data_IF_282011820883
#
_entry.id   IF_282011820883
#
_cell.length_a   1.000
_cell.length_b   1.000
_cell.length_c   1.000
_cell.angle_alpha   90.00
_cell.angle_beta   90.00
_cell.angle_gamma   90.00
#
_symmetry.space_group_name_H-M   'P 1'
#
loop_
_entity.id
_entity.type
_entity.pdbx_description
1 polymer ?
#
# COMPACT_ATOMS: atom_id res chain seq x y z
N UNK A 1 -4.38 13.35 20.03
CA UNK A 1 -5.35 13.13 18.76
C UNK A 1 -4.73 13.70 17.76
N UNK A 2 -4.14 13.28 16.30
CA UNK A 2 -4.02 13.73 15.53
C UNK A 2 -4.75 15.16 14.65
N UNK A 3 -5.01 15.85 15.25
CA UNK A 3 -6.17 16.92 14.77
C UNK A 3 -4.75 17.99 13.99
N UNK A 4 -4.90 17.34 13.03
CA UNK A 4 -3.84 18.09 11.78
C UNK A 4 -4.30 17.90 10.78
N UNK A 5 -5.20 18.27 9.20
CA UNK A 5 -5.97 17.73 8.08
C UNK A 5 -4.75 17.05 7.15
N UNK A 6 -4.03 16.68 7.57
CA UNK A 6 -3.04 15.56 6.54
C UNK A 6 -2.85 14.43 6.82
N UNK A 7 -2.15 13.72 5.48
CA UNK A 7 -2.26 12.53 5.32
C UNK A 7 -0.95 11.56 6.12
N UNK A 8 -1.77 10.61 6.84
CA UNK A 8 -0.01 9.57 7.87
C UNK A 8 0.25 8.70 6.26
N UNK A 9 1.53 8.35 7.10
CA UNK A 9 1.54 7.12 6.64
C UNK A 9 0.91 5.34 6.79
N UNK A 10 0.79 4.49 5.82
CA UNK A 10 0.71 3.69 6.06
C UNK A 10 0.85 2.53 5.78
N UNK A 11 1.14 1.35 6.59
CA UNK A 11 1.85 0.04 6.30
C UNK A 11 1.72 -0.40 4.89
N UNK A 12 2.55 -1.16 4.13
CA UNK A 12 1.57 -2.50 3.19
C UNK A 12 1.98 -3.75 3.73
N UNK A 13 0.28 -3.55 3.85
CA UNK A 13 -0.44 -4.64 4.54
C UNK A 13 -1.38 -4.74 4.43
N UNK A 14 -1.60 -6.13 4.04
CA UNK A 14 -2.94 -7.25 2.98
C UNK A 14 -4.16 -6.79 4.64
N UNK A 15 -3.65 -6.55 5.79
CA UNK A 15 -5.01 -6.57 6.50
C UNK A 15 -5.24 -5.20 7.12
N UNK A 16 -4.50 -3.85 6.48
CA UNK A 16 -4.39 -2.64 6.79
C UNK A 16 -5.40 -2.45 5.52
N UNK A 17 -5.29 -3.14 4.48
CA UNK A 17 -5.94 -2.89 2.86
C UNK A 17 -6.76 -3.19 3.12
N UNK A 18 -7.10 -4.11 3.23
CA UNK A 18 -8.79 -5.04 3.67
C UNK A 18 -9.64 -3.93 4.56
N UNK A 19 -9.16 -3.92 5.64
CA UNK A 19 -9.75 -3.15 6.71
C UNK A 19 -10.03 -1.27 5.84
N UNK A 20 -8.87 -1.05 5.49
CA UNK A 20 -9.68 -0.08 5.13
C UNK A 20 -10.66 0.43 3.78
N UNK A 21 -10.78 -0.60 3.06
CA UNK A 21 -11.37 -0.32 2.01
C UNK A 21 -12.84 -1.05 2.54
N UNK A 22 -13.00 -1.84 3.63
CA UNK A 22 -13.96 -2.30 4.32
C UNK A 22 -14.77 -1.00 5.38
N UNK A 23 -13.51 -0.20 5.45
CA UNK A 23 -14.19 1.08 6.26
C UNK A 23 -14.91 2.00 5.18
N UNK A 24 -14.61 1.45 4.07
CA UNK A 24 -14.50 2.93 2.92
C UNK A 24 -15.97 2.49 2.66
N UNK A 25 -16.64 1.45 2.81
CA UNK A 25 -17.76 0.93 2.70
C UNK A 25 -17.67 -0.22 1.01
N UNK A 26 -16.86 -0.62 0.95
CA UNK A 26 -16.73 -1.78 -0.24
C UNK A 26 -16.83 -3.08 0.54
N UNK A 27 -17.71 -3.62 -0.46
CA UNK A 27 -17.46 -5.11 0.15
C UNK A 27 -17.40 -6.27 -0.38
N UNK A 28 -17.05 -7.44 -0.46
CA UNK A 28 -16.81 -8.81 -1.29
C UNK A 28 -15.11 -8.56 -1.79
N UNK A 29 -14.39 -7.95 -1.05
CA UNK A 29 -12.98 -7.40 -1.45
C UNK A 29 -12.47 -7.82 -0.61
N UNK A 30 -10.68 -8.47 -0.93
CA UNK A 30 -9.63 -8.01 0.17
C UNK A 30 -8.54 -8.40 -0.56
N UNK A 31 -7.35 -7.63 0.05
CA UNK A 31 -6.21 -7.61 -0.09
C UNK A 31 -5.19 -9.14 0.03
N UNK A 32 -4.41 -9.62 -0.55
CA UNK A 32 -3.52 -10.64 -0.17
C UNK A 32 -1.78 -10.68 -0.99
N UNK A 33 -1.19 -10.83 0.13
CA UNK A 33 0.20 -10.17 -0.01
C UNK A 33 0.96 -11.58 -1.37
N UNK A 34 1.64 -11.47 -2.04
CA UNK A 34 1.75 -12.01 -2.94
C UNK A 34 3.83 -12.22 -2.46
N UNK A 35 4.31 -13.26 -2.16
CA UNK A 35 5.50 -13.70 -2.01
C UNK A 35 6.14 -14.15 -2.97
N UNK A 36 5.85 -14.70 -4.24
CA UNK A 36 6.31 -15.15 -5.34
C UNK A 36 6.39 -14.22 -6.43
N UNK A 37 6.43 -14.05 -7.66
CA UNK A 37 6.41 -12.98 -9.04
C UNK A 37 5.95 -14.22 -9.66
N UNK A 38 4.74 -14.82 -9.12
CA UNK A 38 4.36 -16.45 -10.68
C UNK A 38 2.95 -15.96 -11.23
N UNK A 39 2.17 -16.29 -12.44
CA UNK A 39 1.18 -16.18 -12.66
C UNK A 39 0.29 -17.52 -12.46
N UNK A 40 0.53 -18.53 -11.58
CA UNK A 40 0.09 -19.65 -11.17
C UNK A 40 -0.28 -19.14 -9.79
N UNK A 41 0.34 -18.28 -9.26
CA UNK A 41 -0.41 -17.66 -7.76
C UNK A 41 -1.61 -16.77 -8.30
N UNK A 42 -1.30 -15.85 -8.69
CA UNK A 42 -2.25 -14.82 -9.38
C UNK A 42 -3.76 -15.23 -9.74
N UNK A 43 -3.05 -16.09 -10.43
CA UNK A 43 -4.87 -17.23 -11.14
C UNK A 43 -5.45 -17.86 -9.90
N UNK A 44 -4.71 -18.38 -8.79
CA UNK A 44 -5.58 -19.73 -8.04
C UNK A 44 -5.92 -18.12 -7.09
N UNK A 45 -6.01 -16.84 -7.15
CA UNK A 45 -6.81 -16.03 -6.37
C UNK A 45 -8.11 -15.51 -6.98
N UNK A 46 -8.02 -16.49 -7.97
CA UNK A 46 -9.11 -15.39 -9.04
C UNK A 46 -10.78 -15.24 -8.24
N UNK A 47 -11.23 -14.49 -8.78
CA UNK A 47 -10.91 -13.42 -9.65
C UNK A 47 -10.25 -12.56 -9.08
N UNK A 48 -8.94 -11.63 -9.56
CA UNK A 48 -8.17 -10.96 -9.30
C UNK A 48 -8.50 -9.73 -10.22
N UNK A 49 -8.96 -8.20 -9.62
CA UNK A 49 -9.61 -7.03 -10.07
C UNK A 49 -7.77 -6.18 -10.33
N UNK A 50 -6.77 -6.57 -9.89
CA UNK A 50 -5.52 -5.72 -10.10
C UNK A 50 -4.53 -5.62 -8.92
N UNK A 51 -3.12 -5.48 -9.39
CA UNK A 51 -2.27 -6.09 -8.32
C UNK A 51 -1.60 -4.43 -7.97
N UNK A 52 -1.78 -4.32 -7.08
CA UNK A 52 -0.37 -3.17 -5.87
C UNK A 52 0.86 -3.30 -5.79
N UNK A 53 1.62 -2.21 -6.43
CA UNK A 53 3.06 -2.67 -6.39
C UNK A 53 4.00 -1.95 -5.64
N UNK A 54 4.40 -1.91 -4.56
CA UNK A 54 5.45 -1.08 -3.83
C UNK A 54 6.66 -1.03 -3.95
N UNK A 55 7.13 -0.35 -4.48
CA UNK A 55 8.77 0.06 -4.24
C UNK A 55 9.57 1.40 -4.00
N UNK A 56 10.87 1.34 -3.71
CA UNK A 56 12.01 2.41 -3.40
C UNK A 56 12.19 3.31 -4.62
N UNK A 57 11.21 4.45 -4.56
CA UNK A 57 10.93 5.26 -5.37
C UNK A 57 13.08 6.15 -5.92
N UNK A 58 13.22 6.10 -6.93
CA UNK A 58 14.94 6.22 -7.15
C UNK A 58 14.79 7.33 -8.24
N UNK A 59 15.28 8.64 -7.58
CA UNK A 59 14.53 9.42 -8.47
C UNK A 59 15.72 9.55 -9.73
N UNK A 60 17.17 9.02 -9.43
CA UNK A 60 17.94 9.02 -10.63
C UNK A 60 17.70 8.16 -11.43
N UNK A 61 16.46 6.92 -11.58
CA UNK A 61 16.18 6.44 -12.98
C UNK A 61 15.22 7.39 -13.78
N UNK A 62 14.52 8.31 -12.92
CA UNK A 62 13.62 9.09 -13.66
C UNK A 62 14.33 10.19 -13.66
N UNK A 63 15.50 10.74 -13.89
CA UNK A 63 16.07 12.00 -13.95
C UNK A 63 16.41 11.73 -15.55
N UNK A 64 15.52 12.40 -16.43
CA UNK A 64 16.48 12.98 -17.84
C UNK A 64 18.14 13.18 -17.83
N UNK A 65 18.54 12.49 -18.75
CA UNK A 65 20.06 12.52 -18.52
C UNK A 65 20.58 13.71 -19.45
N UNK A 66 21.25 14.80 -18.65
CA UNK A 66 21.40 16.08 -19.33
C UNK A 66 21.41 16.48 -20.34
N UNK A 67 20.53 16.19 -21.56
CA UNK A 67 20.97 15.66 -22.46
C UNK A 67 19.87 16.19 -23.51
N UNK A 68 18.96 17.06 -23.67
CA UNK A 68 17.90 17.65 -24.18
C UNK A 68 17.00 16.83 -25.19
N UNK A 69 16.39 16.10 -24.51
CA UNK A 69 15.19 15.40 -24.47
C UNK A 69 14.09 15.52 -23.60
N UNK A 70 12.65 16.17 -23.78
CA UNK A 70 11.65 15.92 -23.46
C UNK A 70 11.08 14.41 -23.51
N UNK A 71 11.14 13.48 -22.11
CA UNK A 71 10.71 12.37 -22.08
C UNK A 71 9.61 12.16 -23.07
N UNK A 72 8.86 12.33 -23.87
CA UNK A 72 7.84 12.19 -24.73
C UNK A 72 7.11 10.94 -24.32
N UNK A 73 7.36 9.40 -23.55
CA UNK A 73 7.02 8.53 -23.77
C UNK A 73 7.67 7.94 -22.11
N UNK A 74 6.61 7.13 -21.39
CA UNK A 74 6.97 6.10 -20.51
C UNK A 74 7.79 5.03 -20.38
N UNK A 75 8.77 4.51 -19.55
CA UNK A 75 9.76 3.95 -19.57
C UNK A 75 9.40 2.14 -20.19
N UNK A 76 8.50 2.35 -19.78
CA UNK A 76 7.37 1.14 -20.86
C UNK A 76 6.13 1.17 -20.92
N UNK A 77 5.41 0.45 -21.78
CA UNK A 77 4.01 0.75 -22.24
C UNK A 77 4.03 1.87 -22.81
N UNK A 78 2.58 2.66 -22.96
CA UNK A 78 2.26 3.88 -24.04
C UNK A 78 1.48 4.69 -23.20
N UNK A 79 1.89 6.11 -22.97
CA UNK A 79 0.99 6.99 -22.63
C UNK A 79 -0.81 7.14 -22.93
N UNK A 80 -1.59 6.79 -22.73
CA UNK A 80 -2.86 6.77 -23.00
C UNK A 80 -3.32 8.36 -22.66
N UNK A 81 -3.33 8.91 -23.51
CA UNK A 81 -3.95 10.59 -23.50
C UNK A 81 -5.49 10.65 -24.03
N UNK A 82 -5.84 9.85 -24.11
CA UNK A 82 -7.31 10.16 -24.68
C UNK A 82 -7.94 8.46 -23.87
N UNK A 83 -8.22 8.13 -22.92
CA UNK A 83 -8.56 7.31 -22.15
C UNK A 83 -9.72 6.97 -22.11
N UNK A 84 -10.34 5.83 -21.78
CA UNK A 84 -12.04 5.79 -22.13
C UNK A 84 -12.51 6.58 -20.37
N UNK A 85 -13.96 7.14 -20.99
CA UNK A 85 -14.56 7.62 -20.57
C UNK A 85 -14.89 7.11 -18.92
N UNK A 86 -14.95 5.83 -18.84
CA UNK A 86 -14.92 4.64 -17.71
C UNK A 86 -13.66 4.81 -16.96
N UNK A 87 -12.81 4.71 -17.45
CA UNK A 87 -11.12 4.44 -16.69
C UNK A 87 -11.18 6.04 -15.67
N UNK A 88 -10.97 5.68 -14.75
CA UNK A 88 -10.26 6.43 -13.52
C UNK A 88 -9.16 6.41 -13.05
N UNK A 89 -8.71 7.69 -13.50
CA UNK A 89 -7.17 7.86 -13.15
C UNK A 89 -6.99 9.31 -12.69
N UNK A 90 -6.38 9.65 -11.71
CA UNK A 90 -6.09 10.70 -10.60
C UNK A 90 -5.05 10.63 -10.74
N UNK A 91 -3.97 11.98 -10.09
CA UNK A 91 -3.30 12.61 -10.30
C UNK A 91 -2.82 12.41 -8.56
N UNK A 92 -1.80 12.37 -8.00
CA UNK A 92 -1.13 12.21 -6.74
C UNK A 92 -0.93 13.85 -6.58
N UNK A 93 -1.84 14.70 -5.88
CA UNK A 93 -1.56 15.86 -5.02
C UNK A 93 -1.03 16.17 -3.74
N UNK A 94 -1.16 14.89 -3.31
CA UNK A 94 -0.32 14.95 -2.06
C UNK A 94 0.44 14.03 -1.52
N UNK A 95 1.74 14.19 -0.42
CA UNK A 95 2.23 13.21 -0.20
C UNK A 95 1.53 11.87 0.78
N UNK A 96 2.09 11.00 0.71
CA UNK A 96 1.62 9.87 2.13
C UNK A 96 0.28 8.99 1.43
N UNK A 97 -0.15 9.45 0.81
CA UNK A 97 -1.98 9.08 -0.05
C UNK A 97 -1.61 8.32 -1.20
N UNK A 98 -0.64 7.81 -1.48
CA UNK A 98 -0.10 7.26 -2.81
C UNK A 98 -0.81 5.54 -2.27
N UNK A 99 -0.42 4.91 -1.44
CA UNK A 99 -0.66 3.87 -0.59
C UNK A 99 -2.73 3.86 -1.60
N UNK A 100 -3.63 4.73 -0.25
CA UNK A 100 -4.99 4.45 -0.47
C UNK A 100 -5.33 5.05 -2.69
N UNK A 101 -4.35 6.25 -2.82
CA UNK A 101 -4.52 5.92 -4.38
C UNK A 101 -4.92 4.79 -5.35
N UNK A 102 -3.54 3.97 -5.19
CA UNK A 102 -3.46 2.92 -5.89
C UNK A 102 -4.59 1.88 -5.53
N UNK A 103 -5.41 2.15 -4.04
CA UNK A 103 -6.08 1.08 -3.57
C UNK A 103 -7.49 1.64 -4.56
N UNK A 104 -7.74 2.49 -4.88
CA UNK A 104 -9.15 3.40 -5.49
C UNK A 104 -9.11 3.39 -6.74
N UNK A 105 -7.68 3.47 -7.03
CA UNK A 105 -7.38 3.22 -8.38
C UNK A 105 -7.58 1.83 -9.27
N UNK A 106 -7.24 0.76 -8.36
CA UNK A 106 -8.02 -0.63 -8.60
C UNK A 106 -9.84 -0.65 -8.73
N UNK A 107 -10.15 -0.30 -7.65
CA UNK A 107 -11.31 -0.66 -7.01
C UNK A 107 -11.94 0.52 -7.43
N UNK A 108 -12.09 1.53 -7.99
CA UNK A 108 -13.12 2.25 -8.72
C UNK A 108 -13.00 2.03 -9.89
N UNK A 109 -12.14 1.19 -10.87
CA UNK A 109 -11.99 0.76 -12.13
C UNK A 109 -13.08 -0.61 -11.99
N UNK A 110 -13.17 -1.04 -11.35
CA UNK A 110 -14.10 -2.62 -11.28
C UNK A 110 -15.36 -2.95 -10.66
N UNK A 111 -15.87 -1.72 -10.41
CA UNK A 111 -17.47 -1.40 -10.09
C UNK A 111 -18.29 -1.76 -10.95
N UNK A 112 -19.42 -1.81 -10.26
CA UNK A 112 -20.51 -2.45 -10.82
C UNK A 112 -21.22 -1.05 -11.66
N UNK A 113 -20.79 0.18 -11.90
CA UNK A 113 -21.12 0.68 -12.86
C UNK A 113 -19.99 1.19 -13.84
N UNK A 114 -18.71 0.50 -14.28
CA UNK A 114 -17.98 0.62 -15.14
C UNK A 114 -19.21 -0.33 -16.40
N UNK A 115 -19.69 0.13 -17.13
CA UNK A 115 -20.02 -0.53 -18.28
C UNK A 115 -19.35 -1.13 -19.26
N UNK A 116 -18.26 -1.13 -18.87
CA UNK A 116 -16.74 -1.67 -19.60
C UNK A 116 -16.77 -3.12 -19.26
N UNK A 117 -16.65 -3.51 -17.71
CA UNK A 117 -16.29 -4.95 -16.78
C UNK A 117 -17.47 -5.68 -17.44
N UNK A 118 -18.16 -5.60 -19.17
CA UNK A 118 -19.05 -6.48 -19.33
C UNK A 118 -18.42 -8.02 -19.38
N UNK A 119 -17.83 -8.61 -18.76
CA UNK A 119 -17.26 -9.71 -18.60
C UNK A 119 -16.36 -10.22 -17.45
N UNK A 120 -16.50 -8.95 -16.82
CA UNK A 120 -16.30 -9.69 -14.80
C UNK A 120 -17.67 -10.40 -14.44
N UNK A 121 -17.44 -11.79 -14.03
CA UNK A 121 -18.53 -11.97 -13.40
C UNK A 121 -19.11 -11.47 -12.12
N UNK A 122 -18.20 -10.65 -11.22
CA UNK A 122 -18.16 -10.56 -9.91
C UNK A 122 -17.79 -9.11 -9.85
N UNK A 123 -18.74 -7.87 -9.92
CA UNK A 123 -18.29 -6.55 -9.90
C UNK A 123 -18.08 -6.59 -8.54
N UNK A 124 -17.28 -5.09 -8.54
CA UNK A 124 -16.92 -4.77 -7.15
C UNK A 124 -18.48 -3.58 -6.57
N UNK A 125 -19.00 -4.21 -5.07
CA UNK A 125 -19.49 -3.58 -4.79
C UNK A 125 -18.94 -2.42 -3.92
N UNK A 126 -18.97 -1.20 -4.40
CA UNK A 126 -17.94 0.30 -3.95
C UNK A 126 -18.87 0.61 -2.53
N UNK A 127 -19.97 0.68 -2.58
CA UNK A 127 -20.85 1.31 -1.59
C UNK A 127 -21.39 2.78 -1.93
N UNK A 128 -21.95 3.00 -1.07
CA UNK A 128 -23.06 4.48 -2.08
C UNK A 128 -22.12 5.78 -1.67
N UNK A 129 -20.98 6.09 -0.71
CA UNK A 129 -19.61 7.04 -0.39
C UNK A 129 -18.84 7.23 -1.74
N UNK A 130 -18.55 5.86 -2.23
CA UNK A 130 -17.78 5.87 -3.06
C UNK A 130 -18.25 6.29 -4.24
N UNK A 131 -19.50 5.60 -5.05
CA UNK A 131 -20.29 6.09 -5.94
C UNK A 131 -20.79 7.31 -6.04
N UNK A 132 -20.72 7.85 -4.75
CA UNK A 132 -20.91 9.36 -4.82
C UNK A 132 -19.84 10.74 -5.27
N UNK A 133 -18.67 9.34 -4.97
CA UNK A 133 -17.28 10.26 -5.01
C UNK A 133 -17.22 10.23 -6.52
N UNK A 134 -17.41 9.02 -6.90
CA UNK A 134 -17.27 8.91 -8.43
C UNK A 134 -17.66 9.58 -9.31
N UNK A 135 -19.30 9.50 -9.02
CA UNK A 135 -20.14 9.87 -10.07
C UNK A 135 -19.32 11.50 -9.80
N UNK A 136 -19.39 12.51 -9.05
CA UNK A 136 -19.18 13.75 -8.69
C UNK A 136 -17.71 14.36 -9.37
N UNK A 137 -16.73 13.32 -9.39
CA UNK A 137 -15.28 12.96 -10.40
C UNK A 137 -15.32 12.71 -11.35
N UNK A 138 -16.58 12.35 -11.97
CA UNK A 138 -16.67 11.77 -13.64
C UNK A 138 -16.13 12.61 -14.50
N UNK A 139 -16.64 13.68 -14.48
CA UNK A 139 -16.30 15.04 -15.34
C UNK A 139 -14.97 15.44 -15.50
N UNK A 140 -13.95 14.81 -13.97
CA UNK A 140 -12.71 15.71 -13.72
C UNK A 140 -11.72 15.77 -14.60
N UNK A 141 -10.67 16.63 -14.98
CA UNK A 141 -9.30 15.97 -15.31
C UNK A 141 -8.66 15.36 -14.17
N UNK A 142 -6.95 14.62 -14.52
CA UNK A 142 -6.54 13.54 -13.63
C UNK A 142 -6.65 14.13 -12.45
N UNK A 143 -5.81 15.36 -12.47
CA UNK A 143 -5.22 16.29 -11.16
C UNK A 143 -6.48 16.77 -10.31
N UNK A 144 -7.36 17.77 -10.76
CA UNK A 144 -8.46 17.81 -9.98
C UNK A 144 -9.33 16.54 -9.31
N UNK A 145 -9.56 15.16 -9.91
CA UNK A 145 -9.75 14.01 -9.42
C UNK A 145 -9.10 13.67 -8.09
N UNK A 146 -7.56 13.73 -8.21
CA UNK A 146 -6.48 14.09 -7.28
C UNK A 146 -6.58 15.01 -6.05
N UNK A 147 -6.78 16.52 -6.60
CA UNK A 147 -7.50 17.41 -5.64
C UNK A 147 -9.03 17.20 -4.77
N UNK A 148 -9.94 16.35 -5.39
CA UNK A 148 -11.02 15.71 -4.81
C UNK A 148 -10.76 14.76 -4.17
N UNK A 149 -9.51 13.94 -4.27
CA UNK A 149 -9.58 12.98 -3.61
C UNK A 149 -8.60 13.43 -2.21
N UNK A 150 -7.86 14.34 -2.10
CA UNK A 150 -6.81 14.57 -0.69
C UNK A 150 -8.10 15.24 -0.16
N UNK A 151 -8.67 16.18 -0.82
CA UNK A 151 -9.53 17.19 0.28
C UNK A 151 -10.91 16.21 1.03
N UNK A 152 -11.24 14.79 0.47
CA UNK A 152 -12.16 13.89 0.96
C UNK A 152 -11.48 13.53 2.48
N UNK A 153 -12.39 14.26 3.19
CA UNK A 153 -12.84 14.34 4.78
C UNK A 153 -13.05 12.55 4.90
N UNK A 154 -13.71 11.78 4.16
CA UNK A 154 -14.24 10.50 4.65
C UNK A 154 -12.92 9.37 4.29
N UNK A 155 -11.99 9.58 2.73
CA UNK A 155 -11.42 8.73 2.78
C UNK A 155 -9.91 8.98 3.40
N UNK A 156 -9.79 10.25 3.35
CA UNK A 156 -8.96 11.03 4.81
C UNK A 156 -8.77 10.37 5.66
N UNK A 157 -9.91 10.39 6.78
CA UNK A 157 -10.62 9.47 8.03
C UNK A 157 -10.36 8.20 7.86
N UNK A 158 -10.20 7.47 6.51
CA UNK A 158 -10.82 6.04 6.88
C UNK A 158 -9.03 5.54 6.87
N UNK A 159 -8.03 6.17 5.84
CA UNK A 159 -6.75 6.41 5.47
C UNK A 159 -5.87 5.94 6.97
N UNK A 160 -6.57 7.55 7.82
CA UNK A 160 -5.45 7.70 9.24
C UNK A 160 -5.83 7.07 9.99
N UNK A 161 -7.30 6.05 10.18
CA UNK A 161 -7.80 4.98 10.99
C UNK A 161 -6.59 3.93 11.22
N UNK A 162 -6.08 4.11 9.92
CA UNK A 162 -4.74 2.63 9.87
C UNK A 162 -3.51 3.48 10.36
N UNK A 163 -3.19 4.99 10.41
CA UNK A 163 -1.98 5.20 11.09
C UNK A 163 -1.67 4.67 11.96
N UNK A 164 -0.02 4.46 12.45
CA UNK A 164 -0.15 4.18 13.33
C UNK A 164 -0.11 5.43 14.68
N UNK A 165 -0.25 4.56 15.61
CA UNK A 165 -0.47 5.49 17.08
C UNK A 165 0.47 6.20 17.29
N UNK A 166 0.90 7.27 16.93
CA UNK A 166 2.28 8.11 17.49
C UNK A 166 1.75 8.67 18.48
N UNK A 167 2.14 8.36 19.59
CA UNK A 167 2.15 9.15 21.07
C UNK A 167 2.52 10.24 21.29
N UNK A 168 3.70 10.91 20.29
CA UNK A 168 4.48 12.08 20.44
C UNK A 168 4.39 12.80 18.98
N UNK A 169 3.19 13.92 19.18
CA UNK A 169 4.09 14.82 18.04
C UNK A 169 4.98 15.42 17.83
N UNK A 170 5.62 14.19 16.90
CA UNK A 170 7.14 15.04 16.78
C UNK A 170 7.48 16.57 16.23
N UNK A 171 7.35 17.49 16.91
CA UNK A 171 7.31 18.85 16.26
C UNK A 171 9.11 19.04 15.98
N UNK A 172 9.63 18.00 15.96
CA UNK A 172 11.53 17.94 15.78
C UNK A 172 11.44 16.63 14.24
N UNK A 173 10.56 16.53 13.81
CA UNK A 173 10.25 16.18 12.50
C UNK A 173 10.01 17.54 11.68
N UNK A 174 11.05 18.37 11.76
CA UNK A 174 11.23 19.35 10.74
C UNK A 174 11.23 18.18 9.54
N UNK A 175 10.71 18.43 8.60
CA UNK A 175 10.66 17.97 7.17
C UNK A 175 12.23 17.05 7.15
N UNK A 176 11.95 15.98 7.34
CA UNK A 176 13.36 14.59 6.65
C UNK A 176 13.20 15.15 5.13
N UNK A 177 13.75 16.60 5.07
CA UNK A 177 14.06 17.11 3.13
C UNK A 177 15.62 16.43 3.63
N UNK A 178 16.58 16.71 4.36
CA UNK A 178 17.65 16.33 4.55
C UNK A 178 18.20 14.83 5.34
N UNK A 179 17.67 14.31 5.54
CA UNK A 179 17.99 12.79 5.20
C UNK A 179 17.55 12.04 3.99
N UNK A 180 18.64 11.62 3.28
CA UNK A 180 18.38 10.73 2.31
C UNK A 180 17.68 9.36 2.51
N UNK A 181 16.10 9.63 3.25
CA UNK A 181 15.70 8.07 3.67
C UNK A 181 14.75 7.84 2.39
N UNK A 182 14.40 6.63 2.28
CA UNK A 182 14.18 5.81 1.24
C UNK A 182 12.38 5.87 1.47
N UNK A 183 12.24 6.84 0.34
CA UNK A 183 10.98 6.80 -0.02
C UNK A 183 10.52 6.19 -0.80
N UNK A 184 9.23 4.91 -0.63
CA UNK A 184 8.46 4.17 -1.23
C UNK A 184 7.31 5.03 -1.96
N UNK A 185 6.99 3.98 -3.20
CA UNK A 185 5.67 4.61 -3.75
C UNK A 185 4.92 3.86 -4.20
N UNK A 186 3.63 3.57 -4.58
CA UNK A 186 2.84 3.00 -4.89
C UNK A 186 2.51 3.09 -6.42
N UNK A 187 2.19 1.74 -7.12
CA UNK A 187 1.56 1.90 -8.23
C UNK A 187 0.39 0.83 -8.33
N UNK A 188 -0.87 1.10 -9.28
CA UNK A 188 -1.32 0.05 -9.42
C UNK A 188 -1.47 -0.80 -11.03
N UNK A 189 -1.74 -1.84 -11.04
CA UNK A 189 -1.54 -2.42 -12.21
C UNK A 189 -3.43 -3.12 -12.27
N UNK A 190 -4.16 -2.85 -13.38
CA UNK A 190 -5.55 -3.60 -13.22
C UNK A 190 -6.31 -3.55 -14.79
N UNK A 191 -6.75 -4.12 -15.18
CA UNK A 191 -7.61 -4.54 -16.49
C UNK A 191 -8.37 -3.58 -16.51
N UNK A 192 -8.71 -2.89 -17.77
CA UNK A 192 -9.80 -1.82 -18.37
C UNK A 192 -9.93 -1.98 -19.84
N UNK A 193 -11.36 -2.05 -19.79
CA UNK A 193 -11.87 -1.72 -21.27
C UNK A 193 -10.81 -3.16 -22.56
N UNK A 194 -10.46 -4.18 -21.48
CA UNK A 194 -9.56 -5.36 -22.48
C UNK A 194 -8.19 -4.96 -22.91
N UNK A 195 -7.95 -3.85 -21.76
CA UNK A 195 -6.04 -3.26 -21.95
C UNK A 195 -5.72 -3.38 -20.34
N UNK A 196 -4.40 -3.51 -19.95
CA UNK A 196 -3.52 -3.56 -18.62
C UNK A 196 -3.19 -2.58 -18.90
N UNK A 197 -3.34 -1.34 -17.83
CA UNK A 197 -3.03 -0.32 -17.19
C UNK A 197 -2.53 -0.45 -16.30
N UNK A 198 -1.23 0.31 -16.34
CA UNK A 198 -0.48 1.00 -14.97
C UNK A 198 -0.90 2.65 -14.77
N UNK A 199 -1.32 2.49 -13.25
CA UNK A 199 -2.19 3.49 -12.53
C UNK A 199 -0.96 4.05 -11.91
N UNK A 200 -0.25 4.90 -12.37
CA UNK A 200 0.65 5.86 -11.27
C UNK A 200 0.05 7.27 -11.78
N UNK A 201 0.55 7.62 -9.99
CA UNK A 201 -0.57 9.20 -9.75
C UNK A 201 0.40 10.39 -10.06
N UNK A 202 1.96 9.61 -10.16
CA UNK A 202 2.96 10.82 -10.70
C UNK A 202 3.28 10.71 -12.07
N UNK A 203 2.51 10.03 -12.55
CA UNK A 203 2.82 10.00 -14.04
C UNK A 203 1.67 10.99 -14.75
N UNK A 204 1.91 11.27 -15.45
CA UNK A 204 0.55 13.03 -16.62
C UNK A 204 -0.13 12.42 -16.91
N UNK A 205 -0.51 10.88 -17.68
CA UNK A 205 -1.39 10.09 -18.20
C UNK A 205 -1.42 8.32 -17.44
N UNK A 206 -2.19 7.70 -17.69
CA UNK A 206 -2.58 6.03 -17.35
C UNK A 206 -1.52 5.74 -18.22
N UNK A 207 -0.89 4.70 -18.13
CA UNK A 207 0.00 4.21 -18.47
C UNK A 207 -0.25 2.84 -19.37
N UNK A 208 -0.87 2.66 -20.86
CA UNK A 208 -1.07 1.06 -21.44
C UNK A 208 -0.04 -0.01 -22.03
N UNK A 209 -0.53 -1.48 -21.32
CA UNK A 209 0.39 -2.38 -21.48
C UNK A 209 -0.21 -3.00 -22.70
N UNK A 210 -1.05 -2.79 -23.38
CA UNK A 210 -1.39 -3.27 -24.71
C UNK A 210 -2.61 -4.11 -24.25
N UNK A 211 -3.44 -4.98 -25.30
CA UNK A 211 -4.82 -5.59 -24.73
C UNK A 211 -4.23 -6.78 -23.76
N UNK A 212 -5.73 -7.20 -22.83
CA UNK A 212 -5.22 -7.90 -21.99
C UNK A 212 -7.02 -8.40 -21.13
N UNK A 213 -7.32 -9.82 -21.30
CA UNK A 213 -8.34 -10.44 -20.54
C UNK A 213 -8.11 -10.15 -19.49
N UNK A 214 -9.34 -10.72 -18.62
CA UNK A 214 -8.86 -11.44 -17.23
C UNK A 214 -8.40 -12.80 -16.75
N UNK A 215 -8.14 -13.55 -17.77
CA UNK A 215 -7.10 -14.48 -18.02
C UNK A 215 -5.88 -14.33 -18.18
N UNK A 216 -5.46 -13.69 -19.29
CA UNK A 216 -4.22 -12.82 -19.45
C UNK A 216 -3.69 -12.39 -18.44
N UNK A 217 -4.42 -11.75 -17.53
CA UNK A 217 -3.80 -10.92 -16.55
C UNK A 217 -2.63 -10.73 -15.73
N UNK A 218 -2.94 -12.35 -15.09
CA UNK A 218 -1.53 -12.95 -14.30
C UNK A 218 -0.28 -13.13 -15.43
N UNK A 219 -0.19 -13.37 -16.56
CA UNK A 219 0.74 -13.47 -17.15
C UNK A 219 0.90 -12.38 -17.40
N UNK A 220 0.98 -11.19 -18.35
CA UNK A 220 0.75 -9.90 -18.77
C UNK A 220 1.50 -9.15 -17.33
N UNK A 221 0.80 -8.91 -16.14
CA UNK A 221 0.96 -7.75 -15.23
C UNK A 221 2.33 -8.35 -14.58
N UNK A 222 2.85 -9.73 -14.61
CA UNK A 222 4.19 -9.90 -14.00
C UNK A 222 4.81 -9.82 -15.36
N UNK A 223 4.63 -10.05 -16.44
CA UNK A 223 5.95 -9.36 -17.47
C UNK A 223 6.30 -8.22 -17.25
N UNK A 224 5.12 -7.16 -16.87
CA UNK A 224 5.50 -5.85 -16.99
C UNK A 224 5.91 -5.90 -15.38
N UNK A 225 5.74 -6.49 -14.27
CA UNK A 225 6.16 -6.53 -12.79
C UNK A 225 8.05 -6.72 -13.16
N UNK A 226 8.49 -8.07 -13.91
CA UNK A 226 9.86 -8.19 -13.80
C UNK A 226 10.55 -7.16 -14.26
N UNK A 227 9.78 -6.36 -15.76
CA UNK A 227 10.67 -5.85 -16.69
C UNK A 227 11.04 -4.90 -15.59
N UNK A 228 10.03 -4.00 -14.62
CA UNK A 228 10.36 -2.96 -13.95
C UNK A 228 11.03 -3.09 -12.61
N UNK A 229 11.01 -4.59 -12.10
CA UNK A 229 12.13 -4.79 -10.99
C UNK A 229 13.65 -5.23 -11.54
N UNK A 230 13.72 -5.40 -12.99
CA UNK A 230 14.84 -5.65 -13.60
C UNK A 230 15.96 -3.79 -13.80
N UNK A 231 14.85 -3.01 -13.53
CA UNK A 231 15.95 -1.36 -13.33
C UNK A 231 16.25 -1.12 -12.42
N UNK A 232 16.29 -2.21 -11.22
CA UNK A 232 16.66 -1.81 -9.74
C UNK A 232 17.82 -2.49 -9.76
N UNK A 233 19.04 -1.96 -9.00
CA UNK A 233 20.33 -2.10 -8.81
C UNK A 233 20.29 -3.61 -8.06
N UNK A 234 20.70 -4.96 -8.19
CA UNK A 234 20.88 -6.29 -7.77
C UNK A 234 21.35 -6.01 -6.15
N UNK A 235 20.73 -7.09 -5.83
CA UNK A 235 20.85 -6.83 -4.23
C UNK A 235 19.09 -6.14 -3.72
N UNK A 236 18.67 -5.41 -4.63
CA UNK A 236 17.37 -4.18 -4.06
C UNK A 236 16.45 -5.36 -4.06
N UNK A 237 15.52 -5.88 -2.65
CA UNK A 237 14.65 -6.24 -2.42
C UNK A 237 13.55 -5.82 -2.08
N UNK A 238 13.41 -4.66 -1.80
CA UNK A 238 12.42 -4.17 -1.02
C UNK A 238 11.22 -3.56 -1.93
N UNK A 239 10.77 -4.51 -2.27
CA UNK A 239 9.50 -4.36 -3.03
C UNK A 239 8.10 -5.39 -2.23
N UNK A 240 7.22 -5.01 -2.73
CA UNK A 240 5.70 -5.36 -1.98
C UNK A 240 5.00 -5.61 -3.02
N UNK A 241 3.95 -6.63 -3.28
CA UNK A 241 2.91 -7.49 -3.89
C UNK A 241 1.95 -7.26 -3.50
N UNK A 242 0.99 -7.15 -3.98
CA UNK A 242 -0.81 -7.21 -3.49
C UNK A 242 -1.14 -7.28 -4.33
N UNK A 243 -2.39 -8.39 -4.64
CA UNK A 243 -2.88 -8.72 -5.44
C UNK A 243 -4.77 -8.15 -4.86
N UNK A 244 -5.56 -7.50 -5.72
CA UNK A 244 -7.07 -6.93 -5.22
C UNK A 244 -7.61 -8.57 -5.68
N UNK A 245 -8.77 -8.87 -4.82
CA UNK A 245 -9.15 -9.80 -5.20
C UNK A 245 -10.50 -9.90 -4.54
N UNK A 246 -11.51 -10.88 -4.97
CA UNK A 246 -12.88 -11.10 -4.32
C UNK A 246 -12.37 -11.70 -3.18
N UNK A 247 -13.36 -11.37 -1.71
CA UNK A 247 -13.17 -12.00 -0.66
C UNK A 247 -13.29 -13.61 -0.44
N UNK A 248 -12.02 -14.13 0.32
CA UNK A 248 -11.84 -15.45 -0.63
C UNK A 248 -12.38 -16.44 0.77
N UNK A 249 -13.20 -15.89 1.44
CA UNK A 249 -14.34 -16.30 2.30
C UNK A 249 -15.81 -16.65 1.80
N UNK A 250 -16.12 -15.09 0.92
CA UNK A 250 -17.09 -15.58 -0.13
C UNK A 250 -17.01 -16.40 -0.97
N UNK A 251 -15.62 -16.69 -1.53
CA UNK A 251 -15.70 -17.96 -2.63
C UNK A 251 -15.51 -19.31 -1.92
N UNK A 252 -14.83 -19.05 -0.50
CA UNK A 252 -15.12 -20.69 0.10
C UNK A 252 -16.38 -20.87 0.72
N UNK A 253 -16.92 -20.06 0.55
CA UNK A 253 -18.66 -20.54 1.26
C UNK A 253 -19.29 -20.88 0.46
N UNK A 254 -19.42 -20.13 -1.33
CA UNK A 254 -19.67 -20.80 -2.34
C UNK A 254 -19.56 -22.23 -3.04
N UNK A 255 -18.35 -22.55 -2.35
CA UNK A 255 -18.37 -23.63 -3.16
C UNK A 255 -18.51 -24.82 -1.80
N UNK A 256 -18.20 -24.70 -0.76
CA UNK A 256 -18.62 -25.47 0.73
C UNK A 256 -17.43 -25.90 1.11
N UNK A 257 -16.33 -24.84 0.88
CA UNK A 257 -14.69 -25.59 1.31
C UNK A 257 -14.80 -24.98 2.74
N UNK A 258 -15.38 -25.82 3.62
CA UNK A 258 -15.17 -25.63 4.84
C UNK A 258 -13.73 -25.51 5.69
N UNK A 259 -12.86 -26.22 5.53
CA UNK A 259 -11.39 -25.98 5.71
C UNK A 259 -11.26 -24.45 4.93
N UNK A 260 -11.38 -23.76 3.57
CA UNK A 260 -10.49 -23.14 3.34
C UNK A 260 -11.43 -21.97 3.57
N UNK A 261 -12.67 -21.90 4.09
CA UNK A 261 -13.24 -20.82 5.28
C UNK A 261 -12.98 -20.40 6.58
N UNK A 262 -12.69 -21.96 7.01
CA UNK A 262 -11.89 -21.44 8.68
C UNK A 262 -10.63 -20.97 8.66
N UNK A 263 -9.60 -21.35 7.92
CA UNK A 263 -8.64 -20.63 7.27
C UNK A 263 -8.66 -19.09 7.10
N UNK A 264 -9.26 -18.84 6.17
CA UNK A 264 -9.38 -17.06 5.81
C UNK A 264 -10.28 -16.66 7.17
N UNK A 265 -11.03 -17.38 8.14
CA UNK A 265 -12.04 -16.45 8.82
C UNK A 265 -10.50 -16.24 9.77
N UNK A 266 -10.10 -17.41 10.59
CA UNK A 266 -8.69 -17.11 11.13
C UNK A 266 -7.90 -16.12 10.93
N UNK A 267 -7.37 -15.73 9.34
CA UNK A 267 -6.23 -14.88 9.16
C UNK A 267 -7.43 -13.29 8.98
N UNK A 268 -8.74 -13.36 8.90
CA UNK A 268 -9.20 -12.18 9.63
C UNK A 268 -9.29 -11.92 11.04
N UNK A 269 -9.42 -12.71 11.58
CA UNK A 269 -8.95 -12.51 13.51
C UNK A 269 -7.55 -12.31 13.19
N UNK A 270 -6.80 -12.83 12.87
CA UNK A 270 -5.25 -12.22 13.12
C UNK A 270 -5.23 -11.02 12.90
N UNK A 271 -5.72 -10.27 11.81
CA UNK A 271 -5.25 -9.04 11.05
C UNK A 271 -6.36 -8.24 12.16
N UNK A 272 -7.62 -8.73 12.71
CA UNK A 272 -8.17 -7.76 12.92
C UNK A 272 -7.47 -7.31 14.56
N UNK A 273 -6.73 -8.56 15.27
CA UNK A 273 -6.36 -8.16 16.21
C UNK A 273 -4.86 -7.52 16.08
N UNK A 274 -3.87 -8.04 14.77
CA UNK A 274 -2.75 -6.88 14.64
C UNK A 274 -3.43 -5.24 14.90
N UNK A 275 -4.34 -5.19 14.18
CA UNK A 275 -4.82 -3.73 13.62
C UNK A 275 -4.80 -2.62 15.30
N UNK A 276 -5.69 -3.72 16.32
CA UNK A 276 -6.03 -2.94 17.38
C UNK A 276 -4.33 -3.20 18.05
N UNK A 277 -3.81 -4.01 17.88
CA UNK A 277 -2.25 -3.68 18.66
C UNK A 277 -1.56 -2.14 17.96
N UNK A 278 -2.00 -2.01 16.16
CA UNK A 278 -0.76 -0.75 15.73
C UNK A 278 -1.94 0.27 16.35
N UNK A 279 -3.17 0.46 16.40
CA UNK A 279 -3.93 1.59 16.98
C UNK A 279 -3.66 1.47 18.19
N UNK A 280 -3.27 0.68 19.34
CA UNK A 280 -2.76 0.90 20.90
C UNK A 280 -1.98 1.86 20.80
N UNK A 281 -1.97 2.65 22.36
CA UNK A 281 -0.49 3.80 22.50
C UNK A 281 0.07 3.06 23.90
N UNK A 282 1.25 1.96 23.43
CA UNK A 282 2.00 1.61 24.25
C UNK A 282 2.62 2.41 25.07
N UNK A 283 2.67 3.94 25.31
CA UNK A 283 3.60 4.60 26.64
C UNK A 283 3.45 4.29 27.78
N UNK A 284 1.84 3.86 28.26
CA UNK A 284 1.40 3.77 29.23
C UNK A 284 2.27 2.39 29.59
N UNK A 285 1.83 1.43 28.93
CA UNK A 285 2.64 0.06 29.19
C UNK A 285 3.87 0.38 29.06
N UNK A 286 4.64 0.52 28.45
CA UNK A 286 6.37 0.51 28.46
C UNK A 286 6.43 1.03 29.71
N UNK A 287 5.79 2.39 29.97
CA UNK A 287 6.49 2.96 31.12
C UNK A 287 5.95 2.19 32.59
N UNK A 288 5.03 1.08 32.53
CA UNK A 288 5.10 0.70 33.98
C UNK A 288 5.51 -0.89 34.04
N UNK A 289 5.94 -1.36 32.30
CA UNK A 289 6.70 -2.93 32.35
C UNK A 289 8.33 -1.66 33.15
N UNK A 290 8.69 -0.78 32.27
CA UNK A 290 10.32 0.07 32.73
C UNK A 290 10.04 -0.07 34.53
N UNK A 291 9.18 0.77 34.85
CA UNK A 291 9.32 0.71 36.28
C UNK A 291 9.60 -0.55 37.44
N UNK A 292 8.61 -2.07 36.93
CA UNK A 292 8.73 -2.93 36.96
C UNK A 292 9.79 -3.80 36.87
N UNK A 293 10.68 -3.75 36.10
CA UNK A 293 12.11 -4.01 35.39
C UNK A 293 12.96 -3.59 36.55
N UNK A 294 12.90 -2.50 36.32
CA UNK A 294 14.41 -1.50 37.32
C UNK A 294 13.85 -1.74 38.83
N UNK A 295 12.72 -1.67 39.33
CA UNK A 295 12.31 -2.17 40.66
C UNK A 295 12.42 -3.72 41.07
N UNK A 296 12.97 -4.30 39.86
CA UNK A 296 13.06 -5.73 40.12
C UNK A 296 14.50 -5.82 40.03
N UNK A 297 15.18 -5.02 39.21
CA UNK A 297 16.89 -4.62 39.72
C UNK A 297 17.48 -4.21 40.65
N UNK A 298 16.88 -2.83 40.90
CA UNK A 298 17.15 -2.65 42.48
C UNK A 298 16.93 -3.55 43.85
N UNK A 299 15.79 -4.32 43.53
CA UNK A 299 16.21 -5.07 44.77
C UNK A 299 16.61 -6.39 44.70
N UNK A 300 18.01 -6.13 43.78
CA UNK A 300 18.69 -7.72 43.86
C UNK A 300 20.19 -7.22 44.82
N UNK A 301 20.14 -5.77 45.02
CA UNK A 301 21.51 -5.08 45.32
C UNK A 301 21.79 -3.71 44.97
N UNK A 302 22.41 -3.08 45.74
CA UNK A 302 22.90 -1.72 45.03
C UNK A 302 23.92 -1.71 44.26
N UNK A 303 23.95 -1.32 42.80
CA UNK A 303 24.97 -0.86 41.70
C UNK A 303 24.38 -1.89 40.94
N UNK A 304 23.46 -3.15 40.42
CA UNK A 304 22.73 -3.92 40.19
C UNK A 304 22.10 -3.49 38.90
N UNK A 305 21.41 -2.32 38.68
CA UNK A 305 20.65 -1.84 37.87
C UNK A 305 21.83 -1.01 36.57
N UNK A 306 22.49 -0.50 37.49
CA UNK A 306 23.83 -0.06 36.73
C UNK A 306 24.44 -0.74 35.65
N UNK A 307 25.13 -2.17 36.32
CA UNK A 307 25.56 -3.37 36.10
C UNK A 307 24.67 -3.94 34.70
N UNK A 308 23.48 -3.56 34.72
CA UNK A 308 22.28 -4.22 33.98
C UNK A 308 22.57 -3.32 32.75
N UNK A 309 22.37 -2.06 32.61
CA UNK A 309 22.22 -1.56 31.76
C UNK A 309 24.03 -0.91 30.75
N UNK A 310 24.84 -1.58 31.66
CA UNK A 310 26.26 -1.38 31.42
C UNK A 310 26.64 -2.50 30.40
N UNK A 311 25.76 -4.00 30.75
CA UNK A 311 25.96 -4.82 29.55
C UNK A 311 24.76 -4.80 28.66
N UNK A 312 23.45 -3.91 28.45
CA UNK A 312 22.95 -3.79 27.65
C UNK A 312 23.52 -2.82 26.68
N UNK A 313 24.37 -1.92 27.03
CA UNK A 313 25.04 -1.09 26.31
C UNK A 313 26.21 -1.45 25.40
N UNK A 314 27.16 -2.33 25.88
CA UNK A 314 28.19 -2.98 25.51
C UNK A 314 27.32 -4.24 24.69
N UNK A 315 26.29 -5.26 24.67
CA UNK A 315 25.59 -5.91 23.37
C UNK A 315 25.24 -5.33 22.17
N UNK A 316 24.50 -3.61 23.08
CA UNK A 316 24.48 -2.82 21.41
C UNK A 316 25.24 -2.51 21.16
N UNK A 317 26.22 -1.84 20.87
CA UNK A 317 27.78 -1.74 20.47
C UNK A 317 28.60 -2.63 19.51
N UNK A 318 28.29 -4.16 20.28
CA UNK A 318 28.55 -5.19 19.20
C UNK A 318 27.79 -5.60 18.41
N UNK A 319 26.29 -5.41 18.57
CA UNK A 319 25.75 -5.31 17.10
C UNK A 319 25.85 -4.78 16.34
N UNK A 320 26.29 -3.13 16.72
CA UNK A 320 26.29 -2.12 15.63
C UNK A 320 27.84 -2.45 14.98
N UNK A 321 28.52 -2.89 15.52
CA UNK A 321 29.80 -3.50 14.79
C UNK A 321 29.81 -4.70 13.76
N UNK A 322 29.06 -5.28 14.40
CA UNK A 322 28.70 -6.43 13.30
C UNK A 322 27.84 -5.81 12.43
N UNK A 323 26.97 -4.99 12.09
CA UNK A 323 26.09 -4.41 11.02
C UNK A 323 26.55 -3.74 9.80
N UNK A 324 27.89 -3.67 9.91
CA UNK A 324 28.72 -2.46 9.39
C UNK A 324 28.44 -0.58 9.68
N UNK A 325 27.72 -0.82 10.02
CA UNK A 325 27.52 0.61 10.95
C UNK A 325 28.66 1.35 11.50
N UNK A 326 29.83 0.73 11.33
CA UNK A 326 31.05 1.48 12.68
C UNK A 326 31.90 2.91 11.97
N UNK A 327 31.94 3.28 10.79
CA UNK A 327 32.75 4.47 10.33
C UNK A 327 31.39 6.07 9.97
N UNK A 328 30.95 6.08 11.06
CA UNK A 328 30.43 7.92 10.88
C UNK A 328 30.23 8.32 12.40
N UNK A 329 31.94 8.69 13.01
CA UNK A 329 31.70 9.46 13.57
C UNK A 329 33.60 10.24 13.87
#
# INVERSE_FOLDING_TARGET
MADGGGWSTIESDEGVFTSLIENLGVKDVQFEELISLDADTIRSLSPVYGVIFLFKWIRETQQPSTSTSSTTSPPSGTYDTDPSPNLFFANQTIQNACGTQAILSVILNNDSSSSSSSNNPYPINIGPELHSFKDFTAGFPPDLRGEALSNSELIRSAHNAFARASPFVDETVRNNQDEEGDVYHFIAYTPVDGKLYELDGLQPHPISHGGCTAEEFPEKVIEVLRQRIARYPEGETRFNLMAVVRDLRVTAKEIGDVEALEREERKRRAWAWENTLRRSNFVGFIGEVLKGVVGMKEKQGEGKYEEWVEKAKGETQRKLMRSGKADVC
#
